data_IF_936616878721
#
_entry.id   IF_936616878721
#
_cell.length_a   1.000
_cell.length_b   1.000
_cell.length_c   1.000
_cell.angle_alpha   90.00
_cell.angle_beta   90.00
_cell.angle_gamma   90.00
#
_symmetry.space_group_name_H-M   'P 1'
#
loop_
_entity.id
_entity.type
_entity.pdbx_description
1 polymer ?
#
# COMPACT_ATOMS: atom_id res chain seq x y z
N UNK A 1 30.25 -9.61 24.45
CA UNK A 1 30.14 -7.91 24.33
C UNK A 1 30.28 -7.66 22.88
N UNK A 2 30.72 -8.42 21.81
CA UNK A 2 31.40 -8.06 20.81
C UNK A 2 30.69 -7.85 19.27
N UNK A 3 29.40 -8.37 19.80
CA UNK A 3 28.24 -9.07 18.15
C UNK A 3 27.16 -8.02 17.98
N UNK A 4 27.70 -6.19 18.43
CA UNK A 4 26.32 -5.55 18.48
C UNK A 4 26.93 -4.39 17.20
N UNK A 5 28.16 -4.30 17.21
CA UNK A 5 29.04 -3.15 15.87
C UNK A 5 28.82 -3.52 14.18
N UNK A 6 28.84 -4.56 14.27
CA UNK A 6 28.50 -5.54 12.92
C UNK A 6 26.84 -4.81 12.10
N UNK A 7 26.35 -5.25 12.94
CA UNK A 7 24.95 -5.41 12.70
C UNK A 7 24.09 -3.89 11.92
N UNK A 8 24.36 -2.68 13.05
CA UNK A 8 24.49 -1.35 12.30
C UNK A 8 24.73 -0.64 11.11
N UNK A 9 25.52 -1.04 10.73
CA UNK A 9 25.85 -0.98 9.03
C UNK A 9 25.13 -1.50 7.99
N UNK A 10 24.96 -2.73 8.38
CA UNK A 10 23.75 -3.27 7.75
C UNK A 10 22.34 -3.07 7.21
N UNK A 11 22.19 -2.31 8.56
CA UNK A 11 20.69 -2.07 8.78
C UNK A 11 20.33 -0.40 7.97
N UNK A 12 21.73 0.19 8.09
CA UNK A 12 21.82 1.72 7.39
C UNK A 12 21.66 1.35 5.81
N UNK A 13 22.40 0.55 5.35
CA UNK A 13 22.51 0.52 3.79
C UNK A 13 21.53 -0.22 3.65
N UNK A 14 20.18 -1.36 4.02
CA UNK A 14 19.24 -1.91 3.89
C UNK A 14 18.02 -0.23 3.55
N UNK A 15 17.94 0.29 4.75
CA UNK A 15 17.47 1.29 4.59
C UNK A 15 17.74 2.38 3.46
N UNK A 16 19.27 2.65 3.36
CA UNK A 16 19.15 3.77 2.43
C UNK A 16 18.85 2.80 1.08
N UNK A 17 19.29 1.61 0.48
CA UNK A 17 18.88 0.77 -0.56
C UNK A 17 17.36 1.03 -0.68
N UNK A 18 16.22 0.63 0.30
CA UNK A 18 15.02 0.93 0.13
C UNK A 18 14.65 2.73 -0.17
N UNK A 19 15.31 3.45 0.18
CA UNK A 19 15.20 4.92 -0.03
C UNK A 19 15.27 5.31 -1.60
N UNK A 20 16.92 4.47 -2.12
CA UNK A 20 17.20 4.73 -3.59
C UNK A 20 16.41 3.96 -4.04
N UNK A 21 15.68 2.89 -4.21
CA UNK A 21 15.17 2.34 -4.72
C UNK A 21 13.72 3.01 -5.08
N UNK A 22 13.05 3.42 -3.84
CA UNK A 22 11.71 3.85 -3.88
C UNK A 22 11.75 5.46 -4.57
N UNK A 23 12.90 5.99 -4.36
CA UNK A 23 13.31 7.32 -5.19
C UNK A 23 13.26 7.35 -6.73
N UNK A 24 13.96 6.20 -7.57
CA UNK A 24 14.16 5.65 -8.54
C UNK A 24 12.44 5.20 -9.13
N UNK A 25 11.62 4.13 -8.54
CA UNK A 25 10.43 3.93 -8.95
C UNK A 25 9.50 5.00 -9.06
N UNK A 26 9.73 5.89 -7.93
CA UNK A 26 8.78 7.33 -8.06
C UNK A 26 9.16 7.94 -9.76
N UNK A 27 10.31 8.11 -9.56
CA UNK A 27 11.05 9.03 -10.77
C UNK A 27 10.33 8.16 -11.80
N UNK A 28 10.02 7.31 -12.32
CA UNK A 28 10.07 6.31 -13.50
C UNK A 28 8.29 6.28 -13.26
N UNK A 29 7.58 6.05 -12.78
CA UNK A 29 6.49 6.41 -12.57
C UNK A 29 5.69 7.51 -12.58
N UNK A 30 6.61 8.58 -12.47
CA UNK A 30 6.29 10.24 -12.60
C UNK A 30 6.41 10.50 -13.88
N UNK A 31 7.54 10.05 -15.06
CA UNK A 31 7.92 10.31 -16.10
C UNK A 31 6.37 9.62 -16.98
N UNK A 32 6.50 8.22 -16.80
CA UNK A 32 4.95 7.77 -17.08
C UNK A 32 3.89 8.47 -17.32
N UNK A 33 3.66 9.09 -15.86
CA UNK A 33 2.40 9.93 -15.70
C UNK A 33 2.23 10.83 -16.60
N UNK A 34 3.79 11.88 -16.73
CA UNK A 34 3.78 13.07 -17.06
C UNK A 34 3.60 12.65 -18.87
N UNK A 35 4.08 11.91 -19.23
CA UNK A 35 4.16 11.46 -20.74
C UNK A 35 2.48 10.94 -21.07
N UNK A 36 2.06 10.55 -20.42
CA UNK A 36 0.11 10.09 -20.53
C UNK A 36 -0.55 11.55 -20.41
N UNK A 37 -0.15 12.50 -20.02
CA UNK A 37 -0.85 13.58 -19.64
C UNK A 37 -2.03 13.41 -18.70
N UNK A 38 -1.61 12.87 -17.97
CA UNK A 38 -2.97 12.29 -16.87
C UNK A 38 -3.55 13.54 -15.54
N UNK A 39 -2.70 14.51 -15.66
CA UNK A 39 -3.01 15.38 -14.43
C UNK A 39 -2.13 16.49 -14.48
N UNK A 40 -1.93 17.37 -13.56
CA UNK A 40 -0.99 18.54 -13.37
C UNK A 40 0.56 17.65 -12.79
N UNK A 41 1.24 18.61 -12.72
CA UNK A 41 2.62 17.83 -12.13
C UNK A 41 2.97 17.48 -10.52
N UNK A 42 1.91 18.22 -10.22
CA UNK A 42 1.73 17.85 -8.57
C UNK A 42 0.83 17.06 -8.33
N UNK A 43 -0.27 16.65 -9.42
CA UNK A 43 -1.00 15.61 -9.18
C UNK A 43 -0.41 14.18 -9.79
N UNK A 44 0.39 14.29 -10.72
CA UNK A 44 1.24 13.28 -11.39
C UNK A 44 1.78 12.79 -10.08
N UNK A 45 3.03 13.91 -9.72
CA UNK A 45 4.28 13.26 -8.57
C UNK A 45 3.10 12.38 -7.41
N UNK A 46 2.07 12.89 -7.04
CA UNK A 46 1.77 12.79 -5.59
C UNK A 46 0.90 11.39 -5.84
N UNK A 47 0.13 11.03 -6.99
CA UNK A 47 -0.04 9.52 -7.84
C UNK A 47 1.07 8.78 -7.82
N UNK A 48 2.22 9.23 -8.29
CA UNK A 48 3.42 7.86 -8.45
C UNK A 48 3.93 7.64 -7.06
N UNK A 49 3.94 8.92 -6.02
CA UNK A 49 4.39 8.40 -4.68
C UNK A 49 3.41 7.40 -3.91
N UNK A 50 1.95 7.21 -4.50
CA UNK A 50 0.81 6.19 -4.37
C UNK A 50 1.24 5.04 -4.66
N UNK A 51 1.83 4.66 -5.93
CA UNK A 51 2.23 3.91 -6.17
C UNK A 51 3.18 2.56 -5.89
N UNK A 52 4.39 4.16 -5.60
CA UNK A 52 5.70 3.54 -4.95
C UNK A 52 5.37 2.54 -3.41
N UNK A 53 4.39 3.57 -2.84
CA UNK A 53 4.25 2.42 -1.43
C UNK A 53 3.25 1.61 -1.36
N UNK A 54 2.22 1.55 -2.55
CA UNK A 54 1.45 0.14 -2.52
C UNK A 54 2.03 -1.03 -3.81
N UNK A 55 3.47 -0.29 -4.31
CA UNK A 55 4.57 -1.45 -4.13
C UNK A 55 5.78 -2.09 -3.53
N UNK A 56 6.10 -0.85 -2.81
CA UNK A 56 6.74 -1.62 -1.60
C UNK A 56 6.48 -2.27 -0.36
N UNK A 57 4.99 -1.49 0.09
CA UNK A 57 5.31 -1.96 1.02
C UNK A 57 4.98 -2.97 1.55
N UNK A 58 4.10 -3.73 0.76
CA UNK A 58 3.28 -5.24 0.40
C UNK A 58 4.79 -6.02 0.67
N UNK A 59 5.44 -5.85 0.19
CA UNK A 59 6.62 -6.59 -0.34
C UNK A 59 7.55 -6.79 1.24
N UNK A 60 7.73 -5.08 1.75
CA UNK A 60 8.37 -5.20 3.24
C UNK A 60 7.44 -6.28 4.19
N UNK A 61 6.33 -6.26 4.38
CA UNK A 61 5.56 -6.80 5.17
C UNK A 61 5.59 -8.02 5.05
N UNK A 62 5.93 -8.77 3.46
CA UNK A 62 5.46 -10.27 3.25
C UNK A 62 6.93 -10.74 3.51
N UNK A 63 8.08 -10.12 3.86
CA UNK A 63 9.18 -10.31 3.80
C UNK A 63 9.65 -10.64 5.74
N UNK A 64 8.64 -9.80 6.26
CA UNK A 64 8.70 -9.98 7.74
C UNK A 64 7.79 -11.46 8.61
N UNK A 65 7.09 -11.68 7.41
CA UNK A 65 6.39 -13.05 7.98
C UNK A 65 7.55 -14.28 7.41
N UNK A 66 8.00 -14.19 6.64
CA UNK A 66 9.36 -15.30 6.47
C UNK A 66 10.41 -15.40 7.55
N UNK A 67 11.05 -14.01 7.85
CA UNK A 67 11.87 -13.71 8.29
C UNK A 67 11.99 -14.21 10.29
N UNK A 68 10.31 -14.20 10.74
CA UNK A 68 9.66 -14.39 11.99
C UNK A 68 9.53 -16.15 11.70
N UNK A 69 9.16 -16.83 10.95
CA UNK A 69 9.00 -17.99 10.64
C UNK A 69 10.55 -18.71 11.12
N UNK A 70 11.56 -18.16 10.56
CA UNK A 70 12.82 -18.76 10.68
C UNK A 70 13.59 -18.42 11.72
N UNK A 71 13.09 -17.43 12.78
CA UNK A 71 13.25 -16.94 13.77
C UNK A 71 12.65 -17.84 14.96
N UNK A 72 11.42 -18.00 14.82
CA UNK A 72 10.52 -18.96 15.55
C UNK A 72 11.48 -20.62 15.75
N UNK A 73 11.57 -20.96 14.31
CA UNK A 73 12.24 -22.22 14.23
C UNK A 73 13.49 -22.12 15.34
N UNK A 74 14.66 -21.43 15.41
CA UNK A 74 16.03 -21.75 15.71
C UNK A 74 15.58 -21.17 17.52
N UNK A 75 14.54 -20.40 18.23
CA UNK A 75 14.61 -20.02 19.37
C UNK A 75 13.22 -20.87 19.90
N UNK A 76 13.34 -21.84 20.04
CA UNK A 76 12.26 -23.32 20.59
C UNK A 76 12.39 -23.09 22.11
N UNK A 77 13.07 -22.43 22.80
CA UNK A 77 13.52 -22.54 24.32
C UNK A 77 13.04 -21.55 24.75
N UNK A 78 12.04 -19.96 24.17
CA UNK A 78 11.90 -19.07 25.47
C UNK A 78 10.10 -18.45 25.11
N UNK A 79 9.47 -19.82 24.29
CA UNK A 79 8.15 -18.99 24.01
C UNK A 79 7.08 -19.91 24.48
N UNK A 80 6.83 -20.23 25.56
CA UNK A 80 5.27 -20.69 25.78
C UNK A 80 4.06 -19.32 25.97
N UNK A 81 4.21 -17.94 25.67
CA UNK A 81 3.23 -17.15 25.88
C UNK A 81 2.81 -16.69 24.33
N UNK A 82 1.08 -16.97 24.07
CA UNK A 82 0.60 -16.70 22.83
C UNK A 82 0.58 -15.38 23.26
N UNK A 83 0.93 -14.31 23.67
CA UNK A 83 1.26 -12.77 23.65
C UNK A 83 2.38 -12.36 22.93
N UNK A 84 3.21 -13.19 22.82
CA UNK A 84 4.53 -12.84 21.83
C UNK A 84 4.61 -12.63 20.62
N UNK A 85 3.02 -13.39 20.07
CA UNK A 85 3.28 -14.03 18.60
C UNK A 85 2.53 -12.86 18.17
N UNK A 86 1.59 -11.38 18.79
CA UNK A 86 0.77 -10.52 18.52
C UNK A 86 2.18 -9.57 18.67
N UNK A 87 2.49 -9.55 19.89
CA UNK A 87 3.94 -8.27 19.80
C UNK A 87 4.97 -8.28 18.68
N UNK A 88 5.59 -9.60 17.97
CA UNK A 88 5.90 -9.65 17.17
C UNK A 88 5.64 -9.38 15.96
N UNK A 89 4.14 -9.68 15.18
CA UNK A 89 3.77 -9.10 14.68
C UNK A 89 3.83 -7.51 14.66
N UNK A 90 2.72 -7.29 15.50
CA UNK A 90 3.04 -5.69 15.64
C UNK A 90 4.32 -4.56 15.62
N UNK A 91 5.38 -5.25 16.32
CA UNK A 91 6.66 -4.76 16.24
C UNK A 91 7.02 -5.01 14.84
N UNK A 92 7.19 -6.42 13.63
CA UNK A 92 7.50 -6.39 12.63
C UNK A 92 6.74 -5.66 11.13
N UNK A 93 5.19 -5.03 11.57
CA UNK A 93 4.48 -4.18 11.05
C UNK A 93 5.12 -2.70 10.97
N UNK A 94 5.34 -2.15 11.84
CA UNK A 94 6.07 -0.97 12.73
C UNK A 94 7.15 -1.14 11.98
N UNK A 95 8.35 -1.58 12.70
CA UNK A 95 9.76 -1.24 12.11
C UNK A 95 9.91 -1.80 10.84
N UNK A 96 9.22 -2.83 10.01
CA UNK A 96 9.43 -3.13 8.70
C UNK A 96 9.11 -1.93 7.56
N UNK A 97 8.10 -0.93 8.16
CA UNK A 97 7.64 0.32 7.18
C UNK A 97 8.62 1.31 7.56
N UNK A 98 9.38 1.78 8.86
CA UNK A 98 10.24 2.60 8.66
C UNK A 98 10.96 3.34 7.65
N UNK A 99 11.50 2.72 7.22
CA UNK A 99 12.89 2.96 5.39
C UNK A 99 11.46 3.97 4.79
N UNK A 100 10.83 2.86 4.46
CA UNK A 100 9.10 3.68 3.40
C UNK A 100 8.31 4.98 3.82
N UNK A 101 8.48 4.90 5.77
CA UNK A 101 7.50 6.07 6.63
C UNK A 101 9.10 7.20 6.06
N UNK A 102 10.18 7.06 5.89
CA UNK A 102 11.22 8.22 5.95
C UNK A 102 11.50 8.94 4.87
N UNK A 103 10.96 7.36 3.54
CA UNK A 103 11.09 7.87 1.98
C UNK A 103 9.75 9.00 2.13
N UNK A 104 8.49 8.51 2.65
CA UNK A 104 7.53 9.18 2.37
C UNK A 104 7.79 10.64 2.74
N UNK A 105 7.98 10.61 4.12
CA UNK A 105 8.44 11.84 4.75
C UNK A 105 9.23 12.76 3.78
N UNK A 106 10.27 12.34 3.41
CA UNK A 106 11.26 13.05 2.59
C UNK A 106 10.60 13.67 0.79
N UNK A 107 10.10 12.46 0.52
CA UNK A 107 9.52 13.18 -0.37
C UNK A 107 8.72 14.01 -0.71
N UNK A 108 7.75 13.48 0.10
CA UNK A 108 6.57 14.64 0.70
C UNK A 108 6.73 16.11 0.69
N UNK A 109 7.97 15.86 1.74
CA UNK A 109 8.83 17.61 1.66
C UNK A 109 9.36 17.64 0.53
N UNK A 110 9.90 17.28 0.07
CA UNK A 110 10.28 17.50 -1.80
C UNK A 110 9.16 18.40 -2.27
N UNK A 111 8.37 17.42 -2.76
CA UNK A 111 6.82 18.05 -3.12
C UNK A 111 6.74 19.38 -3.25
N UNK A 112 6.97 19.81 -1.95
CA UNK A 112 6.63 21.33 -1.03
C UNK A 112 7.27 22.30 -2.05
N UNK A 113 8.49 21.95 -2.46
CA UNK A 113 9.87 22.58 -3.07
C UNK A 113 9.42 22.64 -4.87
N UNK A 114 8.99 21.50 -5.29
CA UNK A 114 9.13 21.15 -6.59
C UNK A 114 7.95 21.40 -7.45
N UNK A 115 6.56 21.44 -7.06
CA UNK A 115 5.36 21.49 -7.28
C UNK A 115 4.51 22.39 -6.76
N UNK A 116 5.17 23.26 -5.48
CA UNK A 116 4.27 24.18 -4.51
C UNK A 116 2.81 23.83 -4.24
N UNK A 117 2.79 22.81 -3.64
CA UNK A 117 1.94 22.33 -2.77
C UNK A 117 1.95 23.12 -1.79
N UNK A 118 0.45 23.12 -1.68
CA UNK A 118 0.25 23.85 0.16
C UNK A 118 0.02 22.88 1.51
N UNK A 119 0.58 23.55 2.18
CA UNK A 119 1.16 22.51 3.64
C UNK A 119 -0.11 21.68 3.84
N UNK A 120 -1.45 21.95 3.68
CA UNK A 120 -2.48 21.18 4.29
C UNK A 120 -2.90 20.28 2.99
N UNK A 121 -2.16 20.40 1.68
CA UNK A 121 -2.32 19.09 1.31
C UNK A 121 -0.87 18.10 1.29
N UNK A 122 0.02 18.78 1.69
CA UNK A 122 1.18 17.76 1.99
C UNK A 122 0.80 17.27 3.34
N UNK A 123 0.18 17.40 4.29
CA UNK A 123 -0.53 16.92 5.36
C UNK A 123 -1.60 15.80 5.17
N UNK A 124 -2.50 16.07 4.67
CA UNK A 124 -3.16 14.84 3.89
C UNK A 124 -2.57 14.12 3.41
N UNK A 125 -1.71 14.06 2.17
CA UNK A 125 -1.02 13.45 1.89
C UNK A 125 -0.36 12.47 2.37
N UNK A 126 0.62 13.03 3.49
CA UNK A 126 1.30 12.05 4.01
C UNK A 126 0.60 11.56 5.28
N UNK A 127 -1.18 11.82 5.85
CA UNK A 127 -1.89 10.83 6.50
C UNK A 127 -2.12 9.58 5.48
N UNK A 128 -2.86 10.14 4.20
CA UNK A 128 -2.93 8.95 3.39
C UNK A 128 -1.92 7.62 2.92
N UNK A 129 -0.87 8.53 2.94
CA UNK A 129 0.36 7.06 2.16
C UNK A 129 0.66 6.50 3.65
N UNK A 130 0.40 6.94 5.01
CA UNK A 130 1.16 6.19 6.00
C UNK A 130 -0.20 5.21 6.26
N UNK A 131 -1.53 5.51 5.83
CA UNK A 131 -2.57 4.79 6.48
C UNK A 131 -2.32 3.44 4.71
N UNK A 132 -1.69 3.79 3.86
CA UNK A 132 -1.52 2.62 2.42
C UNK A 132 -0.71 2.03 3.24
N UNK A 133 0.46 2.79 3.61
CA UNK A 133 1.75 2.13 4.55
C UNK A 133 1.42 0.54 4.82
N UNK A 134 0.28 0.78 6.12
CA UNK A 134 0.01 0.26 7.47
C UNK A 134 -0.66 -1.04 6.18
N UNK A 135 -1.41 -0.24 5.49
CA UNK A 135 -2.86 -1.30 5.44
C UNK A 135 -2.11 -2.33 4.47
N UNK A 136 -1.19 -1.81 2.73
CA UNK A 136 -0.71 -2.36 2.28
C UNK A 136 0.46 -3.41 3.01
N UNK A 137 1.05 -3.15 4.06
CA UNK A 137 1.87 -4.21 4.74
C UNK A 137 1.20 -5.24 5.42
N UNK A 138 -0.12 -4.85 6.15
CA UNK A 138 -0.77 -5.90 6.55
C UNK A 138 -2.06 -6.83 5.19
N UNK A 139 -1.54 -6.46 4.05
CA UNK A 139 -1.94 -7.30 3.20
C UNK A 139 -0.80 -8.18 2.67
N UNK A 140 0.33 -7.49 2.62
CA UNK A 140 1.62 -8.26 2.06
C UNK A 140 1.66 -9.51 3.11
N UNK A 141 1.31 -9.45 4.65
CA UNK A 141 1.87 -10.23 5.49
C UNK A 141 0.88 -11.27 5.53
N UNK A 142 -0.55 -10.93 5.31
CA UNK A 142 -1.41 -11.79 4.66
C UNK A 142 -1.39 -13.02 4.19
N UNK A 143 -1.38 -12.38 2.93
CA UNK A 143 -1.33 -13.25 1.36
C UNK A 143 0.17 -13.91 1.61
N UNK A 144 1.52 -13.84 2.57
CA UNK A 144 2.66 -14.37 2.67
C UNK A 144 2.25 -15.21 3.96
N UNK A 145 0.91 -15.04 5.11
CA UNK A 145 0.62 -16.33 5.81
C UNK A 145 0.26 -16.81 5.06
N UNK A 146 -0.68 -17.29 3.94
CA UNK A 146 -1.77 -17.85 3.16
C UNK A 146 -0.86 -18.93 2.58
N UNK A 147 0.08 -17.86 1.62
CA UNK A 147 0.97 -18.95 0.48
C UNK A 147 1.91 -19.26 1.22
N UNK A 148 2.57 -19.35 2.72
CA UNK A 148 4.00 -19.26 3.16
C UNK A 148 4.83 -18.57 2.22
N UNK A 149 4.89 -18.04 1.73
CA UNK A 149 5.62 -17.57 0.52
C UNK A 149 5.68 -16.10 0.36
N UNK A 150 7.00 -15.15 0.73
CA UNK A 150 6.96 -13.78 0.56
C UNK A 150 6.82 -12.88 -0.73
N UNK A 151 7.38 -13.91 -1.90
CA UNK A 151 6.83 -13.17 -3.39
C UNK A 151 5.49 -13.51 -3.84
N UNK A 152 5.19 -14.40 -3.60
CA UNK A 152 3.45 -14.66 -3.93
C UNK A 152 2.74 -14.04 -2.99
N UNK A 153 2.96 -13.84 -1.32
CA UNK A 153 1.95 -12.89 -1.16
C UNK A 153 2.21 -11.40 -1.55
N UNK A 154 2.95 -11.02 -2.05
CA UNK A 154 3.23 -9.66 -2.48
C UNK A 154 2.62 -9.27 -3.50
N UNK A 155 2.93 -10.40 -4.58
CA UNK A 155 2.08 -10.70 -5.60
C UNK A 155 0.63 -10.39 -5.78
N UNK A 156 -0.02 -11.26 -4.92
CA UNK A 156 -1.67 -11.36 -4.46
C UNK A 156 -1.75 -10.27 -4.10
N UNK A 157 -0.84 -9.14 -3.48
CA UNK A 157 -1.73 -7.94 -2.82
C UNK A 157 -1.86 -7.20 -4.16
N UNK A 158 -0.44 -7.03 -4.95
CA UNK A 158 -0.33 -6.36 -5.98
C UNK A 158 -1.80 -6.32 -7.12
N UNK A 159 -1.97 -7.68 -7.45
CA UNK A 159 -3.17 -7.76 -7.95
C UNK A 159 -4.27 -7.21 -7.43
N UNK A 160 -4.39 -7.59 -5.90
CA UNK A 160 -5.82 -6.36 -5.47
C UNK A 160 -6.13 -5.18 -5.80
N UNK A 161 -4.65 -4.76 -5.08
CA UNK A 161 -4.44 -3.50 -5.81
C UNK A 161 -4.66 -2.77 -7.18
N UNK A 162 -4.04 -3.66 -8.39
CA UNK A 162 -4.61 -3.44 -9.63
C UNK A 162 -5.95 -3.75 -9.79
N UNK A 163 -6.81 -4.61 -9.10
CA UNK A 163 -8.03 -4.71 -9.04
C UNK A 163 -9.36 -3.60 -8.45
N UNK A 164 -8.45 -3.21 -7.62
CA UNK A 164 -9.23 -1.70 -7.23
C UNK A 164 -8.96 -0.62 -8.13
N UNK A 165 -7.44 -0.30 -7.99
CA UNK A 165 -7.48 0.71 -9.18
C UNK A 165 -7.62 0.48 -10.51
N UNK A 166 -8.31 -0.51 -11.11
CA UNK A 166 -8.22 -0.96 -12.67
C UNK A 166 -10.22 -1.21 -12.48
N UNK A 167 -11.15 -1.41 -11.39
CA UNK A 167 -12.09 -1.78 -11.25
C UNK A 167 -13.00 -0.53 -11.88
N UNK A 168 -13.31 0.80 -11.84
CA UNK A 168 -13.88 1.71 -12.59
C UNK A 168 -13.69 1.27 -13.83
N UNK A 169 -12.45 1.13 -14.93
CA UNK A 169 -12.20 0.61 -15.82
C UNK A 169 -13.01 -0.84 -16.40
N UNK A 170 -12.78 -1.67 -15.43
CA UNK A 170 -13.35 -3.27 -16.18
C UNK A 170 -14.77 -2.59 -15.33
N UNK A 171 -15.85 -2.48 -14.50
CA UNK A 171 -16.81 -2.66 -14.39
C UNK A 171 -17.88 -1.91 -15.88
N UNK A 172 -16.72 -0.58 -16.96
CA UNK A 172 -17.31 0.19 -17.64
C UNK A 172 -17.52 -0.88 -18.99
N UNK A 173 -16.90 -1.99 -18.91
CA UNK A 173 -16.75 -2.70 -19.93
C UNK A 173 -18.27 -3.56 -19.82
N UNK A 174 -18.46 -4.24 -18.86
CA UNK A 174 -19.93 -4.71 -18.50
C UNK A 174 -20.94 -3.92 -18.40
N UNK A 175 -20.95 -3.02 -18.48
CA UNK A 175 -22.03 -1.85 -19.08
C UNK A 175 -23.08 -2.02 -19.90
N UNK A 176 -21.80 -2.83 -21.35
CA UNK A 176 -22.82 -3.01 -22.54
C UNK A 176 -24.03 -4.34 -22.48
N UNK A 177 -23.45 -5.32 -21.20
CA UNK A 177 -24.31 -6.39 -20.83
C UNK A 177 -25.29 -6.17 -19.81
N UNK A 178 -25.09 -5.32 -18.47
CA UNK A 178 -26.12 -5.36 -17.74
C UNK A 178 -27.06 -3.52 -18.20
N UNK A 179 -28.00 -4.01 -17.52
CA UNK A 179 -29.50 -3.17 -17.52
C UNK A 179 -28.61 -1.76 -16.52
N UNK A 180 -28.21 -1.88 -16.10
CA UNK A 180 -27.58 -0.24 -15.38
C UNK A 180 -26.82 -1.00 -14.28
N UNK A 181 -25.39 -0.62 -14.32
CA UNK A 181 -24.13 -0.46 -13.66
C UNK A 181 -23.78 0.50 -12.43
N UNK A 182 -24.71 1.57 -12.02
CA UNK A 182 -24.43 2.96 -11.70
C UNK A 182 -24.31 3.05 -10.52
N UNK A 183 -25.21 2.33 -10.05
CA UNK A 183 -25.55 1.71 -8.47
C UNK A 183 -24.02 0.85 -7.76
N UNK A 184 -23.41 0.53 -8.58
CA UNK A 184 -22.00 -0.04 -8.17
C UNK A 184 -20.68 0.58 -8.16
N UNK A 185 -20.60 1.60 -9.64
CA UNK A 185 -19.84 2.57 -9.48
C UNK A 185 -19.07 3.24 -7.82
N UNK A 186 -20.28 3.72 -7.48
CA UNK A 186 -19.76 4.65 -6.26
C UNK A 186 -19.33 3.30 -4.86
N UNK A 187 -20.17 2.28 -4.55
CA UNK A 187 -18.87 1.64 -3.85
C UNK A 187 -17.69 1.61 -4.04
N UNK A 188 -17.24 1.43 -5.39
CA UNK A 188 -16.52 0.38 -5.99
C UNK A 188 -15.45 1.67 -6.13
N UNK A 189 -15.62 3.29 -6.46
CA UNK A 189 -14.87 4.40 -5.76
C UNK A 189 -14.62 4.09 -4.31
N UNK A 190 -14.59 3.76 -3.59
CA UNK A 190 -14.49 4.33 -2.09
C UNK A 190 -13.26 2.92 -2.09
N UNK A 191 -13.36 1.79 -2.45
CA UNK A 191 -11.52 0.72 -2.37
C UNK A 191 -10.94 1.39 -3.64
N UNK A 192 -10.89 2.17 -4.68
CA UNK A 192 -9.65 2.68 -5.12
C UNK A 192 -8.95 3.62 -4.33
N UNK A 193 -7.42 3.23 -4.57
CA UNK A 193 -6.52 4.16 -3.73
C UNK A 193 -6.47 5.62 -4.10
N UNK A 194 -6.47 5.52 -5.70
CA UNK A 194 -6.18 6.98 -6.38
C UNK A 194 -7.24 8.05 -5.94
N UNK A 195 -8.18 7.63 -5.76
CA UNK A 195 -9.28 8.50 -5.35
C UNK A 195 -9.01 9.50 -4.58
N UNK A 196 -8.46 9.22 -3.39
CA UNK A 196 -8.05 10.13 -2.24
C UNK A 196 -7.09 11.36 -2.58
N UNK A 197 -6.39 10.54 -3.55
CA UNK A 197 -5.23 11.57 -3.38
C UNK A 197 -6.00 12.39 -4.50
N UNK A 198 -6.72 11.90 -5.61
CA UNK A 198 -7.82 12.62 -6.63
C UNK A 198 -8.41 14.38 -5.85
N UNK A 199 -9.17 13.63 -4.64
CA UNK A 199 -10.21 14.02 -3.75
C UNK A 199 -8.98 15.37 -3.00
N UNK A 200 -7.84 15.16 -2.87
CA UNK A 200 -6.46 15.80 -2.44
C UNK A 200 -6.26 17.15 -2.73
N UNK A 201 -6.18 16.43 -4.08
CA UNK A 201 -5.78 17.40 -5.21
C UNK A 201 -7.04 18.49 -6.01
N UNK A 202 -8.02 18.94 -5.60
CA UNK A 202 -9.17 19.56 -5.62
C UNK A 202 -10.16 19.16 -7.09
N UNK A 203 -10.03 17.39 -6.89
CA UNK A 203 -11.00 16.98 -7.43
C UNK A 203 -10.10 16.55 -9.17
N UNK A 204 -8.69 16.14 -9.06
CA UNK A 204 -8.81 15.83 -10.72
C UNK A 204 -9.10 14.84 -11.23
N UNK A 205 -10.02 14.99 -11.78
CA UNK A 205 -11.56 13.53 -12.79
C UNK A 205 -10.34 13.19 -13.59
N UNK A 206 -9.38 12.40 -13.04
CA UNK A 206 -8.51 11.20 -13.86
C UNK A 206 -9.39 10.51 -14.54
N UNK A 207 -10.59 10.21 -14.50
CA UNK A 207 -11.12 9.63 -15.27
C UNK A 207 -12.25 10.40 -16.77
N UNK A 208 -12.06 11.75 -16.38
CA UNK A 208 -12.25 12.30 -17.79
C UNK A 208 -11.05 13.14 -18.58
N UNK A 209 -10.05 12.71 -18.10
CA UNK A 209 -8.97 12.55 -19.14
C UNK A 209 -9.09 12.44 -20.26
N UNK A 210 -8.56 13.34 -21.50
CA UNK A 210 -8.71 13.17 -22.86
C UNK A 210 -8.66 11.51 -22.99
N UNK A 211 -7.43 10.97 -22.76
CA UNK A 211 -6.84 9.40 -23.14
C UNK A 211 -7.79 8.75 -22.87
N UNK A 212 -7.92 8.96 -21.12
CA UNK A 212 -9.62 8.12 -20.81
C UNK A 212 -10.49 8.06 -21.52
N UNK A 213 -11.17 9.38 -21.64
CA UNK A 213 -11.76 9.30 -22.34
C UNK A 213 -12.15 8.22 -23.54
N UNK A 214 -10.94 8.56 -24.57
CA UNK A 214 -11.17 7.53 -25.62
C UNK A 214 -11.17 6.36 -25.66
N UNK A 215 -10.69 5.80 -24.55
CA UNK A 215 -10.73 4.18 -23.76
C UNK A 215 -11.83 3.49 -23.51
N UNK A 216 -12.31 4.56 -22.48
CA UNK A 216 -13.96 4.32 -21.70
C UNK A 216 -14.30 5.73 -21.36
N UNK A 217 -15.53 5.37 -21.90
CA UNK A 217 -16.67 6.91 -21.76
C UNK A 217 -17.07 6.73 -20.66
N UNK A 218 -16.80 6.90 -19.33
CA UNK A 218 -16.39 7.00 -17.80
C UNK A 218 -17.71 8.57 -17.83
N UNK A 219 -17.60 9.07 -18.44
CA UNK A 219 -18.13 10.75 -18.77
C UNK A 219 -19.50 10.39 -19.10
N UNK A 220 -20.25 9.36 -19.07
CA UNK A 220 -21.43 9.37 -19.13
C UNK A 220 -22.41 9.12 -17.81
N UNK A 221 -21.59 8.66 -16.75
CA UNK A 221 -21.68 8.37 -15.21
C UNK A 221 -21.85 9.83 -14.46
N UNK A 222 -22.59 10.17 -13.50
CA UNK A 222 -23.03 11.39 -12.45
C UNK A 222 -22.70 10.44 -11.37
N UNK A 223 -21.09 10.22 -11.27
CA UNK A 223 -20.70 10.22 -9.82
C UNK A 223 -19.86 11.30 -8.98
N UNK A 224 -20.01 11.23 -7.83
CA UNK A 224 -18.79 12.05 -6.96
C UNK A 224 -18.38 11.33 -6.70
N UNK A 225 -16.84 12.16 -6.53
CA UNK A 225 -15.37 11.39 -5.63
C UNK A 225 -16.09 11.32 -4.33
N UNK A 226 -15.76 10.41 -3.87
CA UNK A 226 -15.72 9.99 -1.69
C UNK A 226 -14.73 11.03 -1.40
N UNK A 227 -15.11 11.29 -0.23
CA UNK A 227 -14.32 12.23 0.69
C UNK A 227 -13.04 11.33 0.92
N UNK A 228 -11.56 11.83 0.85
CA UNK A 228 -10.28 10.92 1.05
C UNK A 228 -10.58 10.64 2.28
N UNK A 229 -11.51 10.87 3.84
CA UNK A 229 -11.27 10.15 5.02
C UNK A 229 -12.05 8.70 4.94
N UNK A 230 -13.16 8.90 4.15
CA UNK A 230 -13.84 7.66 4.02
C UNK A 230 -12.96 6.58 3.53
N UNK A 231 -12.58 6.53 2.20
CA UNK A 231 -11.16 5.75 1.35
C UNK A 231 -10.39 5.58 2.34
N UNK A 232 -9.95 6.36 3.25
CA UNK A 232 -8.90 6.04 4.18
C UNK A 232 -9.40 5.06 5.41
N UNK A 233 -10.54 5.04 5.97
CA UNK A 233 -11.52 4.38 6.74
C UNK A 233 -11.43 2.76 6.19
N UNK A 234 -11.99 2.88 4.95
CA UNK A 234 -12.52 1.38 4.60
C UNK A 234 -10.65 0.83 4.55
N UNK A 235 -9.75 1.29 4.01
CA UNK A 235 -8.18 0.97 3.72
C UNK A 235 -8.21 0.66 5.37
N UNK A 236 -8.50 1.39 6.49
CA UNK A 236 -7.93 1.15 7.89
C UNK A 236 -8.53 -0.19 8.11
N UNK A 237 -9.73 -0.33 7.63
CA UNK A 237 -10.74 -1.59 8.27
C UNK A 237 -10.39 -3.15 7.47
N UNK A 238 -9.84 -2.85 6.60
CA UNK A 238 -9.04 -3.88 5.32
C UNK A 238 -7.88 -4.26 6.42
N UNK A 239 -6.75 -3.08 6.39
CA UNK A 239 -5.88 -3.26 7.36
C UNK A 239 -5.72 -4.17 8.32
N UNK A 240 -6.20 -3.58 9.48
CA UNK A 240 -6.75 -4.04 10.71
C UNK A 240 -7.59 -5.65 10.64
N UNK A 241 -8.58 -5.86 9.46
CA UNK A 241 -9.04 -7.83 8.94
C UNK A 241 -7.97 -8.13 8.93
N UNK A 242 -6.89 -7.74 8.20
CA UNK A 242 -5.79 -8.44 7.08
C UNK A 242 -5.14 -8.69 8.15
N UNK A 243 -4.95 -8.23 9.20
CA UNK A 243 -3.50 -8.34 10.70
C UNK A 243 -4.26 -9.07 11.36
N UNK A 244 -5.51 -8.89 11.95
CA UNK A 244 -5.88 -10.09 12.70
C UNK A 244 -6.21 -11.28 12.16
N UNK A 245 -6.31 -11.77 11.03
CA UNK A 245 -6.47 -13.21 10.47
C UNK A 245 -4.89 -13.45 10.12
N UNK A 246 -3.90 -12.32 9.69
CA UNK A 246 -2.55 -12.87 10.19
C UNK A 246 -1.98 -13.52 11.11
N UNK A 247 -2.28 -12.82 12.75
CA UNK A 247 -2.53 -13.45 14.02
C UNK A 247 -2.76 -14.57 13.72
N UNK A 248 -4.26 -15.18 13.84
CA UNK A 248 -5.00 -16.11 13.42
C UNK A 248 -4.18 -17.27 12.95
N UNK A 249 -3.54 -16.95 12.04
CA UNK A 249 -3.17 -18.37 10.94
C UNK A 249 -1.49 -18.33 11.38
N UNK A 250 -0.70 -17.70 12.21
CA UNK A 250 0.29 -17.75 12.73
C UNK A 250 0.24 -17.91 14.06
N UNK A 251 -0.41 -18.11 14.81
CA UNK A 251 -1.07 -18.90 16.22
C UNK A 251 -1.18 -20.10 15.93
N UNK A 252 -2.29 -20.53 14.98
CA UNK A 252 -2.42 -22.10 14.45
C UNK A 252 -1.32 -22.90 14.62
N UNK A 253 -0.64 -22.26 13.32
CA UNK A 253 0.50 -22.46 12.43
C UNK A 253 1.61 -23.06 14.16
N UNK A 254 1.84 -22.68 14.76
CA UNK A 254 2.86 -22.42 15.64
C UNK A 254 2.05 -24.22 16.70
N UNK A 255 0.95 -24.08 17.02
CA UNK A 255 0.14 -24.87 18.18
C UNK A 255 0.66 -26.40 16.66
N UNK A 256 0.32 -26.23 15.50
CA UNK A 256 0.80 -27.70 15.05
C UNK A 256 2.19 -27.79 14.79
N UNK A 257 3.40 -27.33 15.05
CA UNK A 257 4.94 -27.12 15.27
C UNK A 257 4.81 -27.71 16.27
N UNK A 258 4.35 -27.63 17.91
CA UNK A 258 4.56 -28.22 18.70
C UNK A 258 3.91 -29.28 19.17
N UNK A 259 2.86 -29.88 18.67
CA UNK A 259 2.10 -31.12 18.24
C UNK A 259 3.01 -32.57 17.75
N UNK A 260 3.69 -31.71 17.06
CA UNK A 260 4.61 -33.04 16.41
C UNK A 260 6.04 -33.13 16.74
#
# INVERSE_FOLDING_TARGET
MYYDNEKKPAIVMAILLCICIASFLQWIIFQLLIIGKLGSKSECYAIAQTFVVLIIAPYLGAITIRTQYTSFLTSKLFLIAPISVRDLLFRGLFVSQIPLLIWVLLSTTFSYFYTESTLIKLILMMIVLCVYCFTSCALGMFGASIFRDSIFGSEWTYLIFSVFIGSPILLMSLDRYLQSIQHFIQPILHLNPIIAICHIYDGMDIFRTPLLYELTPITSYDFSYPHWYIICLWFMVIGCICFLWTWQICKKNRLYQFNQ
#
